data_IF_343611995284
#
_entry.id   IF_343611995284
#
_cell.length_a   1.000
_cell.length_b   1.000
_cell.length_c   1.000
_cell.angle_alpha   90.00
_cell.angle_beta   90.00
_cell.angle_gamma   90.00
#
_symmetry.space_group_name_H-M   'P 1'
#
loop_
_entity.id
_entity.type
_entity.pdbx_description
1 polymer ?
#
# COMPACT_ATOMS: atom_id res chain seq x y z
N UNK A 1 -27.10 6.12 -2.95
CA UNK A 1 -26.57 5.79 -1.73
C UNK A 1 -27.65 4.53 -0.97
N UNK A 2 -26.82 3.42 -1.20
CA UNK A 2 -28.26 2.54 -0.35
C UNK A 2 -27.62 3.21 1.10
N UNK A 3 -28.69 3.65 2.38
CA UNK A 3 -28.43 3.43 3.59
C UNK A 3 -27.88 2.66 4.48
N UNK A 4 -28.69 1.53 4.06
CA UNK A 4 -28.10 -0.21 4.71
C UNK A 4 -26.82 -0.20 4.38
N UNK A 5 -25.91 0.06 3.51
CA UNK A 5 -24.96 -0.27 2.61
C UNK A 5 -23.81 0.26 3.66
N UNK A 6 -24.32 1.64 3.55
CA UNK A 6 -23.55 2.94 5.02
C UNK A 6 -23.64 2.53 6.00
N UNK A 7 -24.64 2.30 6.49
CA UNK A 7 -24.93 1.63 7.64
C UNK A 7 -24.03 0.75 8.29
N UNK A 8 -24.01 -0.97 7.45
CA UNK A 8 -23.16 -1.79 7.50
C UNK A 8 -22.01 -1.23 7.46
N UNK A 9 -21.52 -0.66 6.38
CA UNK A 9 -19.83 -0.43 5.61
C UNK A 9 -19.21 0.70 6.40
N UNK A 10 -20.07 2.06 7.07
CA UNK A 10 -19.59 3.17 6.78
C UNK A 10 -18.12 2.83 8.10
N UNK A 11 -18.07 2.14 8.74
CA UNK A 11 -17.28 2.10 9.96
C UNK A 11 -15.87 1.70 9.39
N UNK A 12 -15.90 0.52 8.28
CA UNK A 12 -15.01 -0.03 7.70
C UNK A 12 -14.43 1.00 6.63
N UNK A 13 -15.59 2.10 6.38
CA UNK A 13 -14.84 2.54 4.93
C UNK A 13 -13.67 3.78 5.98
N UNK A 14 -14.50 4.47 6.41
CA UNK A 14 -13.76 5.31 7.73
C UNK A 14 -12.18 5.04 7.87
N UNK A 15 -12.78 3.80 8.44
CA UNK A 15 -10.91 3.53 8.65
C UNK A 15 -10.10 2.58 7.34
N UNK A 16 -10.68 2.78 6.28
CA UNK A 16 -10.41 2.41 5.15
C UNK A 16 -9.37 4.21 4.80
N UNK A 17 -10.42 4.85 4.81
CA UNK A 17 -9.88 6.34 4.22
C UNK A 17 -8.79 6.63 5.25
N UNK A 18 -8.83 6.36 6.56
CA UNK A 18 -7.99 7.11 7.65
C UNK A 18 -6.44 6.11 7.29
N UNK A 19 -6.68 4.90 7.09
CA UNK A 19 -5.52 4.27 6.75
C UNK A 19 -5.07 4.58 4.77
N UNK A 20 -5.13 5.27 4.41
CA UNK A 20 -5.42 5.24 2.69
C UNK A 20 -4.44 6.89 2.91
N UNK A 21 -4.97 7.52 4.20
CA UNK A 21 -4.08 9.17 4.20
C UNK A 21 -3.00 8.92 5.21
N UNK A 22 -2.95 7.74 5.38
CA UNK A 22 -1.20 7.23 6.75
C UNK A 22 -0.48 7.03 5.23
N UNK A 23 -0.83 6.09 3.98
CA UNK A 23 -0.15 5.69 3.64
C UNK A 23 0.49 6.82 2.76
N UNK A 24 -0.36 7.86 1.99
CA UNK A 24 0.20 8.63 0.99
C UNK A 24 0.42 9.46 1.65
N UNK A 25 0.67 10.03 2.71
CA UNK A 25 1.61 10.69 3.90
C UNK A 25 2.81 9.88 3.72
N UNK A 26 2.97 8.51 4.02
CA UNK A 26 4.57 8.21 4.10
C UNK A 26 5.08 8.33 2.78
N UNK A 27 3.83 7.75 1.81
CA UNK A 27 5.00 7.61 0.35
C UNK A 27 5.43 8.61 0.03
N UNK A 28 4.39 10.13 0.27
CA UNK A 28 5.15 11.86 0.61
C UNK A 28 6.53 11.68 1.01
N UNK A 29 6.28 11.53 2.03
CA UNK A 29 8.05 11.03 3.04
C UNK A 29 9.01 10.85 2.19
N UNK A 30 8.63 9.34 2.11
CA UNK A 30 9.53 8.12 0.94
C UNK A 30 9.94 9.08 -0.13
N UNK A 31 9.43 9.85 -1.02
CA UNK A 31 9.82 10.28 -2.21
C UNK A 31 10.18 11.57 -2.20
N UNK A 32 10.24 12.58 -1.43
CA UNK A 32 10.35 13.68 -1.15
C UNK A 32 11.27 14.49 0.21
N UNK A 33 11.10 13.13 1.24
CA UNK A 33 11.80 13.77 2.09
C UNK A 33 13.92 13.33 2.45
N UNK A 34 14.04 14.31 2.64
CA UNK A 34 15.41 14.41 2.68
C UNK A 34 15.73 13.69 4.47
N UNK A 35 16.02 12.19 4.30
CA UNK A 35 15.94 11.49 5.55
C UNK A 35 17.27 11.87 6.15
N UNK A 36 17.21 12.23 7.60
CA UNK A 36 18.30 12.07 8.64
C UNK A 36 18.98 10.55 9.21
N UNK A 37 18.41 10.07 8.85
CA UNK A 37 19.09 8.72 8.82
C UNK A 37 18.53 7.69 8.25
N UNK A 38 19.18 6.41 7.60
CA UNK A 38 18.67 4.95 7.63
C UNK A 38 17.50 4.75 8.06
N UNK A 39 17.98 4.85 9.80
CA UNK A 39 16.35 4.04 10.51
C UNK A 39 15.29 5.20 10.24
N UNK A 40 15.26 6.01 10.15
CA UNK A 40 14.04 6.59 10.11
C UNK A 40 13.21 6.48 8.83
N UNK A 41 14.30 6.12 7.48
CA UNK A 41 14.04 5.57 6.47
C UNK A 41 13.16 4.57 6.55
N UNK A 42 14.17 3.56 7.28
CA UNK A 42 13.63 1.98 7.20
C UNK A 42 12.20 2.14 8.25
N UNK A 43 11.93 2.63 9.30
CA UNK A 43 11.07 3.00 9.97
C UNK A 43 9.88 3.33 9.57
N UNK A 44 10.12 4.63 8.22
CA UNK A 44 9.12 4.91 7.28
C UNK A 44 8.35 3.87 6.21
N UNK A 45 9.28 2.93 6.09
CA UNK A 45 9.21 1.63 5.03
C UNK A 45 8.28 0.74 6.24
N UNK A 46 8.84 0.24 6.88
CA UNK A 46 7.62 -0.45 8.23
C UNK A 46 6.42 0.05 8.59
N UNK A 47 6.26 1.30 8.95
CA UNK A 47 4.76 1.91 9.06
C UNK A 47 3.73 1.67 7.43
N UNK A 48 4.74 2.33 6.23
CA UNK A 48 4.05 2.16 5.30
C UNK A 48 3.56 0.40 4.87
N UNK A 49 4.05 -0.72 5.12
CA UNK A 49 4.24 -1.65 4.93
C UNK A 49 2.88 -1.94 6.03
N UNK A 50 2.69 -1.63 7.23
CA UNK A 50 1.47 -2.06 7.93
C UNK A 50 0.29 -1.71 7.88
N UNK A 51 0.45 -0.10 7.13
CA UNK A 51 -0.89 0.47 7.17
C UNK A 51 -1.29 0.18 6.01
N UNK A 52 -0.30 -0.69 4.71
CA UNK A 52 -1.23 -1.18 3.84
C UNK A 52 -1.63 -2.31 3.73
N UNK A 53 -0.78 -3.29 4.96
CA UNK A 53 -1.21 -4.72 5.62
C UNK A 53 -3.09 -4.68 5.80
N UNK A 54 -3.27 -3.21 7.37
CA UNK A 54 -4.31 -2.95 7.22
C UNK A 54 -5.43 -2.87 6.57
N UNK A 55 -5.19 -2.01 5.12
CA UNK A 55 -5.95 -1.56 4.35
C UNK A 55 -6.15 -2.71 3.70
N UNK A 56 -5.38 -3.82 3.40
CA UNK A 56 -6.13 -4.95 2.67
C UNK A 56 -6.59 -5.65 3.35
N UNK A 57 -6.45 -5.93 4.34
CA UNK A 57 -7.53 -6.67 5.25
C UNK A 57 -8.94 -6.22 5.52
N UNK A 58 -9.31 -5.24 5.51
CA UNK A 58 -10.38 -4.52 5.55
C UNK A 58 -10.80 -4.63 4.27
N UNK A 59 -10.00 -4.56 2.90
CA UNK A 59 -10.36 -5.12 1.77
C UNK A 59 -10.88 -6.70 1.32
N UNK A 60 -10.18 -7.28 2.53
CA UNK A 60 -10.57 -8.72 1.84
C UNK A 60 -12.33 -9.68 1.80
N UNK A 61 -12.86 -8.50 2.54
CA UNK A 61 -14.61 -8.63 2.75
C UNK A 61 -14.88 -8.89 1.50
N UNK A 62 -15.41 -9.39 0.45
CA UNK A 62 -16.16 -9.13 -0.56
C UNK A 62 -17.23 -8.41 -0.88
N UNK A 63 -18.15 -8.34 0.41
CA UNK A 63 -19.38 -7.42 0.34
C UNK A 63 -18.83 -5.89 0.89
N UNK A 64 -17.85 -5.58 1.28
CA UNK A 64 -17.22 -4.66 1.45
C UNK A 64 -16.28 -4.34 0.14
N UNK A 65 -15.73 -5.12 0.05
CA UNK A 65 -15.28 -4.58 -1.62
C UNK A 65 -16.06 -4.35 -2.80
N UNK A 66 -17.13 -5.07 -2.68
CA UNK A 66 -18.35 -4.59 -3.69
C UNK A 66 -19.03 -2.92 -3.58
N UNK A 67 -18.79 -2.96 -1.92
CA UNK A 67 -19.78 -1.89 -1.49
C UNK A 67 -18.61 -0.74 -1.83
N UNK A 68 -17.28 -0.70 -1.86
CA UNK A 68 -16.42 0.27 -2.24
C UNK A 68 -16.39 0.40 -3.50
N UNK A 69 -16.52 -0.22 -4.28
CA UNK A 69 -16.70 -0.28 -5.82
C UNK A 69 -17.77 0.35 -6.58
N UNK A 70 -19.03 0.25 -5.50
CA UNK A 70 -19.88 0.94 -5.66
C UNK A 70 -20.47 2.41 -5.46
N UNK A 71 -19.63 2.30 -4.40
CA UNK A 71 -19.85 3.84 -3.06
C UNK A 71 -18.59 5.13 -3.52
N UNK A 72 -17.43 3.93 -3.61
CA UNK A 72 -15.90 4.67 -3.90
C UNK A 72 -15.03 3.98 -4.48
N UNK A 73 -15.51 4.26 -5.29
CA UNK A 73 -14.86 3.45 -6.69
C UNK A 73 -13.18 3.92 -6.79
N UNK A 74 -13.18 5.31 -6.44
CA UNK A 74 -12.03 6.05 -6.63
C UNK A 74 -10.54 5.74 -5.36
N UNK A 75 -11.43 5.65 -4.08
CA UNK A 75 -10.74 4.94 -3.09
C UNK A 75 -10.27 3.18 -2.76
N UNK A 76 -11.00 2.42 -3.72
CA UNK A 76 -10.89 1.27 -4.37
C UNK A 76 -9.65 1.45 -5.12
N UNK A 77 -9.64 1.82 -6.12
CA UNK A 77 -8.33 1.87 -7.15
C UNK A 77 -7.14 2.45 -6.72
N UNK A 78 -7.29 3.38 -5.98
CA UNK A 78 -6.33 4.24 -5.33
C UNK A 78 -5.63 3.44 -5.21
N UNK A 79 -5.83 2.79 -3.94
CA UNK A 79 -5.27 1.52 -3.34
C UNK A 79 -4.64 0.15 -3.83
N UNK A 80 -5.56 -0.44 -4.48
CA UNK A 80 -5.00 -1.52 -5.38
C UNK A 80 -3.97 -0.89 -6.32
N UNK A 81 -3.94 0.16 -6.99
CA UNK A 81 -2.83 0.78 -7.60
C UNK A 81 -1.39 0.89 -7.06
N UNK A 82 -1.36 1.35 -5.52
CA UNK A 82 -0.16 1.67 -4.74
C UNK A 82 0.14 -0.25 -4.18
N UNK A 83 -1.17 -0.66 -4.07
CA UNK A 83 0.05 -2.17 -3.69
C UNK A 83 0.68 -2.62 -5.44
N UNK A 84 -0.68 -2.27 -6.52
CA UNK A 84 0.57 -3.18 -7.80
C UNK A 84 2.08 -1.91 -7.51
N UNK A 85 2.18 -0.73 -7.25
CA UNK A 85 3.10 -0.38 -7.70
C UNK A 85 4.19 -1.05 -6.66
N UNK A 86 3.93 -1.08 -5.34
CA UNK A 86 5.13 -2.03 -4.52
C UNK A 86 5.23 -3.41 -5.13
N UNK A 87 4.26 -3.99 -5.81
CA UNK A 87 4.65 -5.89 -6.24
C UNK A 87 5.72 -5.37 -7.69
N UNK A 88 5.14 -4.18 -8.30
CA UNK A 88 6.21 -3.72 -9.51
C UNK A 88 7.85 -3.37 -8.60
N UNK A 89 7.74 -2.74 -8.02
CA UNK A 89 9.41 -2.54 -7.24
C UNK A 89 9.79 -3.47 -6.41
N UNK A 90 9.28 -4.28 -5.91
CA UNK A 90 9.98 -5.57 -5.32
C UNK A 90 9.98 -6.56 -6.42
N UNK A 91 9.64 -7.09 -7.66
CA UNK A 91 9.80 -8.00 -8.34
C UNK A 91 11.55 -6.84 -9.36
N UNK A 92 11.66 -6.22 -9.62
CA UNK A 92 12.44 -5.31 -9.78
C UNK A 92 13.67 -5.39 -9.07
N UNK A 93 13.47 -5.09 -8.03
CA UNK A 93 14.17 -5.17 -6.96
C UNK A 93 14.89 -6.92 -6.54
N UNK A 94 14.34 -7.77 -6.30
CA UNK A 94 14.14 -8.93 -7.03
C UNK A 94 15.13 -9.70 -8.12
N UNK A 95 15.23 -9.19 -9.11
CA UNK A 95 15.60 -8.88 -10.26
C UNK A 95 16.95 -8.63 -10.41
N UNK A 96 17.06 -7.30 -9.94
CA UNK A 96 18.53 -6.56 -9.98
C UNK A 96 19.81 -7.38 -8.89
N UNK A 97 18.73 -7.89 -7.40
CA UNK A 97 19.60 -8.54 -6.42
C UNK A 97 20.00 -10.09 -7.22
N UNK A 98 19.38 -10.92 -7.74
CA UNK A 98 19.14 -11.92 -8.76
C UNK A 98 20.55 -12.06 -10.26
N UNK A 99 20.70 -10.15 -10.26
CA UNK A 99 21.39 -10.20 -11.56
C UNK A 99 22.53 -10.21 -11.15
N UNK A 100 22.84 -9.03 -9.58
CA UNK A 100 24.12 -9.08 -9.03
C UNK A 100 24.98 -10.04 -8.74
N UNK A 101 24.20 -11.17 -8.48
CA UNK A 101 24.46 -12.57 -7.87
C UNK A 101 24.95 -13.02 -8.65
N UNK A 102 24.57 -13.02 -9.83
CA UNK A 102 24.85 -13.81 -11.12
C UNK A 102 26.18 -13.39 -11.47
N UNK A 103 26.21 -11.64 -11.29
CA UNK A 103 27.56 -11.52 -12.42
C UNK A 103 28.69 -11.35 -11.54
N UNK A 104 28.72 -11.88 -10.20
CA UNK A 104 29.88 -11.88 -9.17
C UNK A 104 30.30 -13.38 -9.13
N UNK A 105 29.49 -14.51 -9.96
CA UNK A 105 29.52 -16.08 -9.70
C UNK A 105 30.33 -15.84 -11.34
N UNK A 106 29.77 -14.93 -12.38
CA UNK A 106 30.62 -15.13 -13.72
C UNK A 106 32.18 -14.30 -13.44
N UNK A 107 32.76 -13.53 -12.52
CA UNK A 107 33.78 -13.40 -12.47
C UNK A 107 34.45 -13.87 -11.52
N UNK A 108 34.20 -15.03 -10.74
CA UNK A 108 34.50 -16.49 -10.09
C UNK A 108 35.41 -17.42 -10.76
#
# INVERSE_FOLDING_TARGET
MDIDGFIQHGHHHQELITQFEQVNALLYQLTDGMYQSLDVYMNNCNHLREHINQALALMQNREFEQYLIQNDGALYYNIRSVVLAIHIVNNLLGNLTGTMKRSVVAMS
#
